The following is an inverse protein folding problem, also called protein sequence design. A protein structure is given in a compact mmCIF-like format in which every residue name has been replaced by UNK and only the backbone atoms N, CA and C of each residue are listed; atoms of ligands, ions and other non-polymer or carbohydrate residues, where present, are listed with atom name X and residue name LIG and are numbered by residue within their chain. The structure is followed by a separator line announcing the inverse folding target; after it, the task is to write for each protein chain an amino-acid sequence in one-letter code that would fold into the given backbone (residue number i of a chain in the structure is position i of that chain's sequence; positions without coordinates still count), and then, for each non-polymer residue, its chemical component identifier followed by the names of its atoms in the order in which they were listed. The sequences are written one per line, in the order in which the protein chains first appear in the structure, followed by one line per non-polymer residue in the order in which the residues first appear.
data_IF_312521058335
#
_entry.id   IF_312521058335
#
_cell.length_a   1.000
_cell.length_b   1.000
_cell.length_c   1.000
_cell.angle_alpha   90.00
_cell.angle_beta   90.00
_cell.angle_gamma   90.00
#
_symmetry.space_group_name_H-M   'P 1'
#
loop_
_entity.id
_entity.type
_entity.pdbx_description
1 polymer ?
#
# COMPACT_ATOMS: atom_id res chain seq x y z
N UNK A 1 8.59 26.91 2.47
CA UNK A 1 9.33 27.59 3.10
C UNK A 1 10.59 27.70 3.17
N UNK A 2 11.60 28.32 3.70
CA UNK A 2 12.52 28.13 4.61
C UNK A 2 12.20 27.89 6.13
N UNK A 3 12.73 26.71 6.99
CA UNK A 3 12.50 26.24 8.13
C UNK A 3 12.89 27.70 9.25
N UNK A 4 12.13 27.82 10.68
CA UNK A 4 12.83 28.55 11.59
C UNK A 4 14.22 27.80 11.79
N UNK A 5 15.50 29.23 12.13
CA UNK A 5 16.16 28.72 12.69
C UNK A 5 15.80 28.08 13.59
N UNK A 6 15.80 28.60 14.35
CA UNK A 6 15.49 28.10 15.90
C UNK A 6 14.98 26.20 16.02
N UNK A 7 14.30 25.72 14.88
CA UNK A 7 13.56 24.79 14.67
C UNK A 7 14.47 23.68 14.20
N UNK A 8 15.45 24.11 13.46
CA UNK A 8 16.92 24.01 12.74
C UNK A 8 17.68 23.42 13.72
N UNK A 9 18.28 24.33 14.21
CA UNK A 9 19.10 24.07 15.96
C UNK A 9 18.70 23.21 16.56
N UNK A 10 17.12 23.06 16.75
CA UNK A 10 16.94 22.44 17.72
C UNK A 10 16.49 20.44 17.46
N UNK A 11 16.48 20.57 16.25
CA UNK A 11 16.10 19.36 15.44
C UNK A 11 17.52 18.70 15.37
N UNK A 12 18.85 19.36 14.59
CA UNK A 12 19.84 18.77 15.12
C UNK A 12 20.68 18.45 16.58
N UNK A 13 20.39 19.51 17.17
CA UNK A 13 20.47 19.13 18.50
C UNK A 13 20.24 18.05 19.03
N UNK A 14 18.57 17.48 19.15
CA UNK A 14 17.88 16.31 19.51
C UNK A 14 18.44 14.77 18.85
N UNK A 15 18.88 15.61 17.11
CA UNK A 15 19.57 14.12 16.73
C UNK A 15 20.66 13.51 17.30
N UNK A 16 21.45 14.78 18.25
CA UNK A 16 23.48 14.94 18.12
C UNK A 16 22.76 13.74 19.67
N UNK A 17 21.54 14.54 20.65
CA UNK A 17 21.49 13.87 21.72
C UNK A 17 21.00 12.52 21.73
N UNK A 18 20.21 11.84 20.96
CA UNK A 18 19.85 10.63 20.54
C UNK A 18 20.57 9.73 20.21
N UNK A 19 21.12 10.03 19.51
CA UNK A 19 22.69 8.73 18.45
C UNK A 19 24.02 9.03 19.36
N UNK A 20 23.93 10.03 20.56
CA UNK A 20 25.27 10.63 21.11
C UNK A 20 26.29 10.76 20.38
N UNK A 21 26.28 11.43 20.01
CA UNK A 21 27.48 12.13 18.62
C UNK A 21 27.52 11.11 17.31
N UNK A 22 27.16 10.08 17.47
CA UNK A 22 27.43 8.67 16.15
C UNK A 22 27.11 9.41 15.35
N UNK A 23 27.68 8.88 13.93
CA UNK A 23 26.60 9.38 12.98
C UNK A 23 26.23 8.55 12.28
N UNK A 24 25.08 8.24 12.59
CA UNK A 24 24.16 7.10 12.56
C UNK A 24 23.26 7.62 10.83
N UNK A 25 22.71 6.45 10.14
CA UNK A 25 21.63 6.49 9.24
C UNK A 25 20.56 6.58 9.84
N UNK A 26 19.40 7.06 9.66
CA UNK A 26 18.06 7.23 10.18
C UNK A 26 16.77 6.68 9.28
N UNK A 27 15.61 6.42 9.67
CA UNK A 27 14.61 6.21 8.97
C UNK A 27 13.50 7.85 9.51
N UNK A 28 13.28 8.65 8.11
CA UNK A 28 12.35 9.64 8.50
C UNK A 28 11.33 9.20 8.24
N UNK A 29 10.42 8.88 9.50
CA UNK A 29 8.96 8.53 9.35
C UNK A 29 7.86 10.14 9.53
N UNK A 30 6.25 9.70 8.64
CA UNK A 30 5.46 10.61 9.05
C UNK A 30 4.71 10.12 10.43
N UNK A 31 4.63 11.17 11.33
CA UNK A 31 3.27 10.61 12.42
C UNK A 31 2.23 11.76 12.59
N UNK A 32 0.98 11.50 11.46
CA UNK A 32 0.38 12.73 11.48
C UNK A 32 -0.63 12.20 12.33
N UNK A 33 -1.79 13.45 12.75
CA UNK A 33 -2.99 13.41 13.37
C UNK A 33 -3.47 12.55 12.81
N UNK A 34 -4.34 11.54 13.47
CA UNK A 34 -5.59 10.71 12.68
C UNK A 34 -4.88 9.62 12.23
N UNK A 35 -3.09 9.65 11.54
CA UNK A 35 -2.54 8.29 11.09
C UNK A 35 -3.08 6.75 11.80
N UNK A 36 -2.86 7.41 13.27
CA UNK A 36 -2.97 6.18 14.16
C UNK A 36 -4.51 5.93 14.46
N UNK A 37 -5.46 6.23 13.74
CA UNK A 37 -6.82 6.04 13.50
C UNK A 37 -7.19 5.05 13.29
N UNK A 38 -8.93 4.68 13.50
CA UNK A 38 -9.36 3.60 12.65
C UNK A 38 -9.24 3.27 11.60
N UNK A 39 -8.94 4.71 10.42
CA UNK A 39 -8.65 4.32 9.03
C UNK A 39 -7.02 4.40 8.78
N UNK A 40 -6.35 3.53 8.02
CA UNK A 40 -5.55 3.80 7.72
C UNK A 40 -4.81 4.51 6.85
N UNK A 41 -3.77 5.45 7.43
CA UNK A 41 -3.24 6.25 6.22
C UNK A 41 -1.71 5.75 5.86
N UNK A 42 -1.78 4.41 5.77
CA UNK A 42 -1.01 3.43 5.03
C UNK A 42 -0.35 4.21 3.47
N UNK A 43 0.94 4.48 3.36
CA UNK A 43 1.71 5.60 2.08
C UNK A 43 0.89 6.46 1.89
N UNK A 44 0.22 7.56 2.64
CA UNK A 44 -0.61 8.53 2.08
C UNK A 44 0.96 9.39 2.49
N UNK A 45 1.56 9.05 3.55
CA UNK A 45 2.66 10.09 3.53
C UNK A 45 3.94 9.68 3.22
N UNK A 46 5.11 10.79 3.09
CA UNK A 46 6.38 9.69 2.61
C UNK A 46 7.09 9.64 3.31
N UNK A 47 7.90 8.52 3.82
CA UNK A 47 9.24 7.78 4.49
C UNK A 47 10.17 8.39 3.83
N UNK A 48 11.63 8.69 4.47
CA UNK A 48 12.38 8.70 3.85
C UNK A 48 13.70 7.84 4.97
N UNK A 49 14.20 6.97 3.87
CA UNK A 49 15.52 6.30 4.22
C UNK A 49 16.69 6.62 4.47
N UNK A 50 17.93 6.35 5.03
CA UNK A 50 18.92 6.66 4.93
C UNK A 50 19.61 8.22 5.29
N UNK A 51 18.35 8.60 6.08
CA UNK A 51 18.57 10.31 6.27
C UNK A 51 19.74 10.00 7.36
N UNK A 52 20.81 11.52 6.67
CA UNK A 52 22.08 11.60 7.83
C UNK A 52 21.80 12.80 8.54
N UNK A 53 22.52 13.29 9.43
CA UNK A 53 22.47 14.23 10.12
C UNK A 53 22.54 15.76 8.95
N UNK A 54 23.29 15.60 7.96
CA UNK A 54 23.60 16.61 7.03
C UNK A 54 22.29 16.64 6.05
N UNK A 55 21.71 15.61 6.01
CA UNK A 55 20.42 15.41 4.78
C UNK A 55 19.08 15.55 6.19
N UNK A 56 19.26 15.59 7.47
CA UNK A 56 18.04 15.75 7.74
C UNK A 56 17.04 16.62 7.90
N UNK A 57 17.46 17.93 7.70
CA UNK A 57 16.83 19.59 7.63
C UNK A 57 15.77 19.19 6.36
N UNK A 58 16.66 19.11 5.28
CA UNK A 58 15.83 18.62 3.61
C UNK A 58 15.16 17.78 3.83
N UNK A 59 15.86 16.69 4.43
CA UNK A 59 14.24 15.34 4.40
C UNK A 59 13.01 15.35 5.33
N UNK A 60 13.17 16.48 6.42
CA UNK A 60 12.49 16.88 7.24
C UNK A 60 11.77 17.38 6.77
N UNK A 61 12.03 18.77 5.81
CA UNK A 61 10.65 19.25 5.05
C UNK A 61 9.83 18.72 3.88
N UNK A 62 10.76 17.91 3.40
CA UNK A 62 10.17 16.95 2.18
C UNK A 62 9.12 15.95 2.84
N UNK A 63 8.90 15.29 4.06
CA UNK A 63 8.46 14.59 4.58
C UNK A 63 6.75 14.77 5.23
N UNK A 64 7.56 16.63 5.68
CA UNK A 64 6.20 17.84 6.13
C UNK A 64 5.66 17.70 4.74
N UNK A 65 6.43 18.48 3.92
CA UNK A 65 5.54 18.74 2.59
C UNK A 65 4.30 17.59 1.50
N UNK A 66 4.85 16.27 2.18
CA UNK A 66 4.13 15.10 1.75
C UNK A 66 2.57 15.36 2.58
N UNK A 67 2.41 16.09 3.49
CA UNK A 67 1.06 16.04 4.33
C UNK A 67 -0.23 17.01 3.22
N UNK A 68 0.54 17.42 2.17
CA UNK A 68 -0.21 18.54 1.45
C UNK A 68 0.24 17.78 0.01
N UNK A 69 0.75 16.83 -0.40
CA UNK A 69 0.55 16.22 -1.86
C UNK A 69 -0.66 15.80 -2.22
N UNK A 70 -0.99 15.93 -3.61
CA UNK A 70 -2.04 15.61 -3.99
C UNK A 70 -3.16 14.14 -3.70
N UNK A 71 -2.35 13.28 -3.50
CA UNK A 71 -2.67 11.88 -3.09
C UNK A 71 -3.30 11.88 -1.33
N UNK A 72 -2.23 12.71 -0.68
CA UNK A 72 -2.66 13.05 0.62
C UNK A 72 -4.06 14.04 0.85
N UNK A 73 -4.02 15.05 0.36
CA UNK A 73 -4.95 15.83 0.39
C UNK A 73 -6.76 14.96 0.20
N UNK A 74 -5.97 14.20 -1.32
CA UNK A 74 -7.65 13.73 -1.63
C UNK A 74 -7.97 12.61 -0.49
N UNK A 75 -7.24 11.59 -0.10
CA UNK A 75 -7.38 11.20 1.08
C UNK A 75 -7.93 11.58 2.00
N UNK A 76 -7.62 12.92 2.57
CA UNK A 76 -7.90 13.34 3.57
C UNK A 76 -9.35 14.20 3.37
N UNK A 77 -9.24 14.75 2.86
CA UNK A 77 -10.91 15.21 1.76
C UNK A 77 -12.08 14.23 2.15
N UNK A 78 -11.77 12.88 1.41
CA UNK A 78 -12.66 11.91 1.13
C UNK A 78 -13.29 11.09 2.78
N UNK A 79 -12.10 11.12 3.31
CA UNK A 79 -12.44 10.11 4.97
C UNK A 79 -12.75 11.55 5.77
N UNK A 80 -13.19 12.47 5.11
CA UNK A 80 -13.86 13.71 6.24
C UNK A 80 -13.01 14.31 7.26
N UNK A 81 -11.74 14.59 6.99
CA UNK A 81 -10.67 15.48 7.52
C UNK A 81 -10.78 16.64 6.94
N UNK A 82 -10.51 17.39 8.42
CA UNK A 82 -10.50 19.29 8.22
C UNK A 82 -8.97 19.29 7.67
N UNK A 83 -8.75 19.97 6.80
CA UNK A 83 -7.24 20.50 6.04
C UNK A 83 -6.73 21.58 7.30
N UNK A 84 -7.84 22.41 8.11
CA UNK A 84 -7.37 23.17 9.45
C UNK A 84 -6.87 22.28 10.24
N UNK A 85 -7.23 21.26 10.03
CA UNK A 85 -6.66 20.81 11.42
C UNK A 85 -5.60 19.50 11.42
N UNK A 86 -5.13 20.09 10.33
CA UNK A 86 -3.43 19.58 10.11
C UNK A 86 -2.13 19.58 11.31
N UNK A 87 -2.29 18.62 11.63
CA UNK A 87 -0.60 18.74 12.19
C UNK A 87 0.07 17.14 11.71
N UNK A 88 1.44 17.15 11.96
CA UNK A 88 2.31 15.94 11.30
C UNK A 88 3.75 16.20 12.15
N UNK A 89 4.09 15.39 13.43
CA UNK A 89 5.24 14.71 14.30
C UNK A 89 5.64 13.87 13.05
N UNK A 90 7.09 13.83 13.05
CA UNK A 90 7.68 12.76 13.02
C UNK A 90 8.86 12.09 13.59
N UNK A 91 8.98 10.57 13.37
CA UNK A 91 9.68 9.51 14.06
C UNK A 91 11.25 9.50 13.16
N UNK A 92 12.34 9.84 14.06
CA UNK A 92 13.58 9.96 13.41
C UNK A 92 13.73 8.59 14.31
N UNK A 93 14.31 6.99 13.49
CA UNK A 93 14.71 5.89 14.38
C UNK A 93 15.80 5.92 13.60
N UNK A 94 16.48 5.03 14.57
CA UNK A 94 18.09 4.45 13.82
C UNK A 94 17.74 3.66 12.63
N UNK A 95 18.39 3.62 11.18
CA UNK A 95 18.06 2.34 10.68
C UNK A 95 18.85 1.17 10.57
N UNK A 96 18.21 0.21 10.58
CA UNK A 96 18.49 -1.25 10.59
C UNK A 96 19.24 -1.64 9.46
N UNK A 97 20.04 -2.33 9.27
CA UNK A 97 20.94 -3.03 8.25
C UNK A 97 20.13 -4.65 7.92
N UNK A 98 18.77 -4.47 7.72
CA UNK A 98 17.80 -5.72 7.58
C UNK A 98 18.84 -6.44 6.59
N UNK A 99 18.54 -8.11 7.07
CA UNK A 99 19.45 -8.84 6.11
C UNK A 99 17.90 -9.19 5.57
N UNK A 100 17.05 -9.62 6.41
CA UNK A 100 15.15 -9.52 6.10
C UNK A 100 14.17 -8.90 6.91
N UNK A 101 13.36 -8.42 6.24
CA UNK A 101 12.45 -7.42 6.71
C UNK A 101 10.87 -7.94 6.10
N UNK A 102 9.58 -7.39 7.20
CA UNK A 102 8.55 -7.94 6.72
C UNK A 102 7.18 -7.35 7.31
N UNK A 103 6.51 -7.63 7.03
CA UNK A 103 4.77 -7.81 8.27
C UNK A 103 4.35 -8.72 8.81
N UNK A 104 3.66 -8.38 10.21
CA UNK A 104 3.13 -9.52 10.67
C UNK A 104 1.79 -8.81 11.12
N UNK A 105 0.79 -9.63 10.87
CA UNK A 105 -0.84 -9.52 11.15
C UNK A 105 -1.07 -10.15 12.09
N UNK A 106 -1.28 -9.96 12.95
CA UNK A 106 -2.19 -10.31 14.55
C UNK A 106 -3.45 -11.64 14.22
N UNK A 107 -3.85 -11.18 12.87
CA UNK A 107 -5.13 -11.63 12.28
C UNK A 107 -5.20 -11.80 11.15
N UNK A 108 -5.84 -12.64 10.40
CA UNK A 108 -5.69 -12.98 8.62
C UNK A 108 -6.47 -11.63 8.58
N UNK A 109 -5.82 -10.79 7.19
CA UNK A 109 -6.68 -9.55 6.79
C UNK A 109 -7.55 -9.61 5.90
N UNK A 110 -7.60 -10.82 5.11
CA UNK A 110 -8.75 -11.34 3.99
C UNK A 110 -9.36 -12.26 4.96
N UNK A 111 -9.10 -13.34 5.44
CA UNK A 111 -10.39 -14.04 5.97
C UNK A 111 -10.10 -14.26 7.58
N UNK A 112 -11.74 -13.77 8.11
CA UNK A 112 -11.62 -12.83 9.10
C UNK A 112 -11.93 -14.22 10.08
N UNK A 113 -12.39 -15.33 9.74
CA UNK A 113 -12.39 -16.94 9.87
C UNK A 113 -10.96 -17.01 10.54
N UNK A 114 -9.90 -17.18 9.71
CA UNK A 114 -9.00 -17.86 10.27
C UNK A 114 -8.89 -17.21 11.87
N UNK A 115 -8.21 -18.26 12.38
CA UNK A 115 -7.76 -17.49 13.41
C UNK A 115 -6.15 -18.04 13.55
N UNK A 116 -5.39 -17.47 12.53
CA UNK A 116 -4.06 -17.57 12.23
C UNK A 116 -3.50 -16.38 12.59
N UNK A 117 -2.16 -16.40 12.49
CA UNK A 117 -1.18 -15.44 12.49
C UNK A 117 -0.40 -14.88 11.19
N UNK A 118 -0.66 -13.79 10.42
CA UNK A 118 -0.08 -13.84 9.00
C UNK A 118 1.36 -12.99 8.61
N UNK A 119 2.28 -13.86 8.93
CA UNK A 119 3.75 -13.36 8.57
C UNK A 119 4.30 -13.35 7.11
N UNK A 120 4.61 -12.25 6.76
CA UNK A 120 5.08 -12.04 5.67
C UNK A 120 6.63 -11.43 5.13
N UNK A 121 7.54 -12.05 4.65
CA UNK A 121 9.05 -11.47 4.79
C UNK A 121 9.37 -11.40 3.47
N UNK A 122 10.55 -10.44 3.21
CA UNK A 122 11.60 -10.50 1.92
C UNK A 122 12.98 -9.96 2.42
N UNK A 123 13.78 -10.36 1.51
CA UNK A 123 15.19 -10.68 2.13
C UNK A 123 15.71 -9.00 1.74
N UNK A 124 16.38 -7.95 2.67
CA UNK A 124 16.82 -6.80 2.82
C UNK A 124 15.57 -5.98 3.31
N UNK A 125 15.37 -4.46 2.59
CA UNK A 125 14.56 -4.21 3.35
C UNK A 125 13.17 -4.38 3.29
N UNK A 126 12.09 -4.13 4.31
CA UNK A 126 10.76 -4.44 4.00
C UNK A 126 9.88 -3.20 3.29
N UNK A 127 10.38 -2.28 2.45
CA UNK A 127 9.91 -1.41 1.19
C UNK A 127 9.30 -2.02 0.78
N UNK A 128 9.51 -3.47 -0.40
CA UNK A 128 9.27 -3.99 -1.21
C UNK A 128 7.95 -5.21 -0.61
N UNK A 129 7.74 -5.58 0.27
CA UNK A 129 6.32 -5.94 1.08
C UNK A 129 5.55 -4.62 1.17
N UNK A 130 5.69 -3.74 1.66
CA UNK A 130 5.18 -2.50 1.84
C UNK A 130 4.43 -1.81 0.18
N UNK A 131 5.33 -1.66 -0.62
CA UNK A 131 4.92 -1.46 -2.12
C UNK A 131 4.41 -2.29 -2.62
N UNK A 132 4.39 -3.56 -2.31
CA UNK A 132 4.03 -4.79 -3.23
C UNK A 132 4.47 -4.69 -4.27
N UNK A 133 6.03 -4.42 -4.91
CA UNK A 133 7.03 -4.71 -5.75
C UNK A 133 7.67 -6.24 -5.65
N UNK A 134 7.85 -6.78 -4.34
CA UNK A 134 8.01 -8.14 -4.14
C UNK A 134 6.88 -9.11 -4.09
N UNK A 135 6.88 -10.42 -4.39
CA UNK A 135 6.25 -11.83 -3.38
C UNK A 135 6.86 -11.86 -2.25
N UNK A 136 6.54 -11.95 -1.09
CA UNK A 136 7.27 -12.31 -0.42
C UNK A 136 6.97 -13.93 0.24
N UNK A 137 7.90 -14.54 1.37
CA UNK A 137 7.63 -15.51 1.82
C UNK A 137 6.65 -15.05 2.37
N UNK A 138 5.45 -16.45 2.88
CA UNK A 138 4.30 -16.32 3.79
C UNK A 138 4.38 -17.24 4.64
N UNK A 139 4.15 -17.30 6.03
CA UNK A 139 3.90 -18.21 6.69
C UNK A 139 1.95 -17.80 7.61
N UNK A 140 1.55 -18.92 7.78
CA UNK A 140 0.33 -18.92 8.80
C UNK A 140 0.51 -19.60 10.28
N UNK A 141 0.63 -18.84 11.11
CA UNK A 141 1.24 -19.42 12.72
C UNK A 141 -0.39 -19.53 13.39
N UNK A 142 -0.83 -20.74 13.38
CA UNK A 142 -2.07 -20.97 14.60
C UNK A 142 -1.79 -20.21 16.26
N UNK A 143 -2.60 -19.03 16.25
CA UNK A 143 -2.79 -18.64 17.63
C UNK A 143 -2.85 -19.56 18.64
N UNK A 144 -3.91 -20.23 19.02
CA UNK A 144 -4.02 -21.38 19.71
C UNK A 144 -2.47 -22.31 20.01
N UNK A 145 -1.72 -22.72 18.62
CA UNK A 145 -0.70 -23.57 18.89
C UNK A 145 0.59 -23.64 18.89
N UNK A 146 0.84 -21.90 18.55
CA UNK A 146 1.56 -21.90 17.84
C UNK A 146 2.58 -22.43 17.09
N UNK A 147 1.78 -22.94 16.09
CA UNK A 147 2.37 -24.06 15.37
C UNK A 147 2.13 -23.64 13.69
N UNK A 148 3.34 -23.34 12.97
CA UNK A 148 3.19 -22.56 11.52
C UNK A 148 2.46 -24.20 11.37
N UNK A 149 0.72 -23.81 10.53
CA UNK A 149 0.13 -24.07 9.91
C UNK A 149 0.54 -24.27 8.34
N UNK A 150 0.78 -23.56 7.54
CA UNK A 150 1.11 -23.34 5.97
C UNK A 150 2.67 -22.23 6.20
N UNK A 151 3.13 -22.31 4.92
CA UNK A 151 4.39 -22.18 4.53
C UNK A 151 4.26 -21.89 3.17
N UNK A 152 4.70 -20.67 2.30
CA UNK A 152 4.63 -20.35 1.03
C UNK A 152 5.81 -20.04 1.11
N UNK A 153 7.11 -20.41 0.06
CA UNK A 153 8.08 -20.03 0.15
C UNK A 153 8.18 -19.01 -1.38
N UNK A 154 8.67 -17.96 -1.75
CA UNK A 154 8.39 -17.03 -2.86
C UNK A 154 9.77 -17.18 -3.66
N UNK A 155 9.88 -17.26 -5.12
CA UNK A 155 11.03 -16.82 -5.71
C UNK A 155 11.56 -15.32 -6.20
N UNK A 156 12.05 -15.40 -4.53
CA UNK A 156 13.49 -14.03 -4.44
C UNK A 156 13.97 -13.31 -5.59
N UNK A 157 14.07 -12.76 -6.44
CA UNK A 157 14.48 -12.56 -7.88
C UNK A 157 15.38 -11.13 -6.74
N UNK A 158 14.97 -10.18 -6.28
CA UNK A 158 15.14 -8.81 -6.02
C UNK A 158 15.42 -8.95 -4.68
N UNK A 159 16.00 -8.23 -4.20
CA UNK A 159 15.97 -7.20 -2.11
C UNK A 159 16.24 -5.88 -2.90
N UNK A 160 16.18 -5.10 -1.74
CA UNK A 160 15.99 -3.73 -1.06
C UNK A 160 16.85 -3.18 -0.20
N UNK A 161 18.44 -3.17 -0.80
CA UNK A 161 18.91 -2.82 0.30
C UNK A 161 19.87 -0.84 0.22
N UNK A 162 20.23 -0.90 1.29
CA UNK A 162 20.65 0.30 1.53
C UNK A 162 22.46 0.93 0.35
N UNK A 163 22.32 1.49 -0.21
CA UNK A 163 23.55 1.86 -1.68
C UNK A 163 23.83 3.32 -0.86
N UNK A 164 25.37 2.91 -0.96
CA UNK A 164 25.79 4.14 -1.31
C UNK A 164 25.90 4.97 -2.87
N UNK A 165 25.02 6.23 -3.08
CA UNK A 165 25.22 6.77 -4.29
C UNK A 165 25.76 8.39 -3.98
N UNK A 166 25.91 8.75 -5.20
CA UNK A 166 26.27 10.07 -5.42
C UNK A 166 25.63 11.31 -4.27
N UNK A 167 24.38 11.11 -4.64
CA UNK A 167 23.35 11.85 -3.80
C UNK A 167 23.13 11.04 -1.96
N UNK A 168 23.62 10.37 -1.75
CA UNK A 168 23.63 9.95 -0.22
C UNK A 168 23.60 8.46 -0.49
N UNK A 169 22.98 7.81 0.74
CA UNK A 169 22.26 6.79 0.88
C UNK A 169 21.13 6.63 0.61
N UNK A 170 20.39 5.71 -0.44
CA UNK A 170 19.38 5.41 -0.88
C UNK A 170 18.71 4.00 -1.13
N UNK A 171 17.61 3.47 -0.78
CA UNK A 171 17.03 2.12 -1.35
C UNK A 171 17.57 1.75 -2.10
N UNK A 172 17.89 0.57 -3.11
CA UNK A 172 18.53 0.04 -4.16
C UNK A 172 17.82 -1.09 -4.26
N UNK A 173 17.31 -1.76 -5.45
CA UNK A 173 17.21 -3.06 -5.83
C UNK A 173 18.80 -4.02 -6.07
N UNK A 174 18.62 -4.59 -5.46
CA UNK A 174 19.91 -5.49 -5.71
C UNK A 174 18.92 -7.06 -6.09
N UNK A 175 20.41 -7.81 -7.32
CA UNK A 175 19.56 -9.09 -7.65
C UNK A 175 20.13 -10.37 -6.35
N UNK A 176 19.05 -10.99 -6.25
CA UNK A 176 19.37 -11.96 -5.26
C UNK A 176 19.90 -13.02 -5.97
N UNK A 177 20.96 -13.92 -5.37
CA UNK A 177 22.04 -15.02 -5.74
C UNK A 177 20.90 -16.06 -5.94
N UNK A 178 21.44 -16.49 -6.79
CA UNK A 178 20.13 -17.86 -7.34
C UNK A 178 20.34 -18.77 -5.99
N UNK A 179 21.35 -18.80 -5.52
CA UNK A 179 21.19 -20.51 -4.31
C UNK A 179 20.19 -19.56 -2.85
N UNK A 180 19.92 -18.45 -3.03
CA UNK A 180 19.25 -18.02 -2.01
C UNK A 180 17.91 -17.39 -2.46
N UNK A 181 17.45 -17.36 -3.73
CA UNK A 181 16.13 -16.67 -4.29
C UNK A 181 14.91 -17.95 -3.76
N UNK A 182 14.88 -19.21 -3.55
CA UNK A 182 14.22 -19.71 -3.12
C UNK A 182 14.02 -20.52 -1.62
N UNK A 183 15.38 -19.67 -0.72
CA UNK A 183 15.29 -20.05 0.75
C UNK A 183 14.58 -19.15 1.46
N UNK A 184 14.20 -19.57 2.40
CA UNK A 184 13.21 -18.71 3.47
C UNK A 184 13.97 -17.93 4.12
N UNK A 185 13.51 -16.48 4.19
CA UNK A 185 14.26 -15.31 4.33
C UNK A 185 14.27 -15.48 5.91
N UNK A 186 13.57 -16.53 6.62
CA UNK A 186 13.15 -16.51 8.44
C UNK A 186 13.48 -17.87 8.37
N UNK A 187 13.80 -18.35 9.56
CA UNK A 187 14.57 -19.86 10.48
C UNK A 187 12.49 -19.84 10.83
N UNK A 188 11.84 -20.97 10.86
CA UNK A 188 11.07 -21.40 11.72
C UNK A 188 11.06 -20.98 13.24
N UNK A 189 12.11 -20.81 14.15
CA UNK A 189 12.30 -20.39 15.27
C UNK A 189 12.06 -18.52 15.16
N UNK A 190 12.61 -17.75 14.61
CA UNK A 190 12.07 -16.69 14.05
C UNK A 190 11.25 -16.17 13.68
N UNK A 191 10.00 -17.23 13.09
CA UNK A 191 8.87 -17.27 12.92
C UNK A 191 7.78 -17.30 13.84
N UNK A 192 8.17 -18.11 15.05
CA UNK A 192 7.24 -18.55 15.95
C UNK A 192 7.84 -17.60 17.05
N UNK A 193 8.67 -16.84 17.15
CA UNK A 193 9.04 -15.76 17.80
C UNK A 193 8.62 -13.77 17.48
N UNK A 194 8.36 -14.02 16.22
CA UNK A 194 7.35 -12.89 15.90
C UNK A 194 5.90 -13.10 16.14
N UNK A 195 5.29 -14.68 15.68
CA UNK A 195 4.24 -14.79 16.76
C UNK A 195 3.94 -14.58 17.67
N UNK A 196 5.33 -14.72 18.72
CA UNK A 196 4.79 -14.37 19.84
C UNK A 196 4.63 -13.61 20.25
N UNK A 197 5.30 -12.16 19.64
CA UNK A 197 5.46 -10.54 20.00
C UNK A 197 3.88 -10.25 19.24
N UNK A 198 3.20 -10.58 17.73
CA UNK A 198 2.20 -10.39 17.57
C UNK A 198 0.76 -10.84 18.55
N UNK A 199 1.35 -11.62 19.31
CA UNK A 199 0.10 -11.62 20.40
C UNK A 199 0.01 -11.09 21.68
N UNK A 200 1.28 -10.42 22.27
CA UNK A 200 1.51 -9.63 23.09
C UNK A 200 1.28 -8.07 22.92
N UNK A 201 1.94 -7.76 22.22
CA UNK A 201 1.45 -6.69 21.17
C UNK A 201 -0.65 -6.44 21.13
N UNK A 202 -0.60 -7.55 20.36
CA UNK A 202 -2.47 -7.13 20.23
C UNK A 202 -3.06 -7.46 21.97
N UNK A 203 -2.33 -8.45 22.64
CA UNK A 203 -2.77 -7.83 23.82
C UNK A 203 -2.73 -7.13 25.04
N UNK A 204 -1.21 -6.02 24.05
CA UNK A 204 -1.29 -4.74 25.06
C UNK A 204 -2.27 -3.43 24.32
N UNK A 205 -2.36 -3.74 23.07
CA UNK A 205 -3.31 -2.47 22.78
C UNK A 205 -4.58 -3.13 22.38
N UNK A 206 -5.15 -4.29 22.97
CA UNK A 206 -6.43 -4.62 23.42
C UNK A 206 -6.81 -4.89 21.63
N UNK A 207 -6.42 -4.73 20.52
CA UNK A 207 -6.90 -4.51 18.85
C UNK A 207 -6.09 -5.14 18.26
N UNK A 208 -6.76 -5.81 17.55
CA UNK A 208 -5.81 -6.72 15.91
C UNK A 208 -4.44 -5.46 15.15
N UNK A 209 -3.15 -6.04 15.35
CA UNK A 209 -2.31 -5.49 15.20
C UNK A 209 -1.59 -5.65 13.27
N UNK A 210 -1.31 -4.73 12.41
CA UNK A 210 -0.51 -4.81 11.56
C UNK A 210 1.14 -4.33 12.05
N UNK A 211 2.25 -5.35 12.28
CA UNK A 211 3.20 -4.82 12.70
C UNK A 211 4.39 -5.08 12.36
N UNK A 212 5.54 -4.09 11.33
CA UNK A 212 6.63 -4.45 10.84
C UNK A 212 7.51 -4.78 11.62
N UNK A 213 8.37 -5.92 11.09
CA UNK A 213 9.89 -6.50 11.77
C UNK A 213 11.11 -6.16 10.66
N UNK A 214 11.83 -6.36 11.84
CA UNK A 214 13.71 -6.66 10.46
C UNK A 214 14.09 -7.75 11.41
N UNK A 215 15.21 -8.68 10.71
CA UNK A 215 16.07 -8.62 11.27
C UNK A 215 17.33 -8.65 10.73
N UNK A 216 18.42 -8.12 11.48
CA UNK A 216 19.73 -7.67 11.42
C UNK A 216 20.75 -8.51 10.90
N UNK A 217 21.84 -8.63 10.22
CA UNK A 217 23.02 -9.04 10.06
C UNK A 217 23.73 -9.82 11.20
N UNK A 218 23.17 -9.69 12.66
CA UNK A 218 23.47 -10.76 13.42
C UNK A 218 22.70 -11.02 13.77
N UNK A 219 21.51 -11.67 13.00
CA UNK A 219 20.06 -12.46 13.14
C UNK A 219 19.20 -11.93 14.69
N UNK A 220 19.32 -11.06 15.09
CA UNK A 220 18.37 -9.92 15.69
C UNK A 220 16.93 -9.92 15.56
N UNK A 221 16.15 -10.28 15.97
CA UNK A 221 14.86 -9.66 15.59
C UNK A 221 14.40 -8.44 16.23
N UNK A 222 14.39 -7.36 15.13
CA UNK A 222 13.85 -5.87 15.96
C UNK A 222 12.12 -5.69 15.68
N UNK A 223 11.25 -4.94 16.22
CA UNK A 223 10.35 -4.20 16.33
C UNK A 223 10.27 -3.19 15.39
N UNK A 224 9.49 -2.54 14.03
CA UNK A 224 10.08 -2.02 14.38
C UNK A 224 8.84 -0.45 14.12
N UNK A 225 7.50 -1.29 14.09
CA UNK A 225 6.74 -0.46 14.01
C UNK A 225 5.17 -1.15 14.28
N UNK A 226 4.18 -0.74 15.50
CA UNK A 226 2.94 -1.87 15.15
C UNK A 226 1.76 -0.73 15.04
N UNK A 227 0.87 -0.82 14.45
CA UNK A 227 -0.55 0.16 13.92
C UNK A 227 -1.74 -0.71 14.37
N UNK A 228 -2.91 -0.37 14.63
CA UNK A 228 -4.76 -1.00 14.64
C UNK A 228 -4.28 -1.60 12.92
N UNK A 229 -5.01 -2.72 13.01
CA UNK A 229 -5.52 -3.28 11.45
C UNK A 229 -7.00 -2.53 11.52
N UNK A 230 -6.82 -2.02 9.97
CA UNK A 230 -8.25 -1.43 9.68
C UNK A 230 -9.00 -2.96 9.29
N UNK A 231 -10.13 -3.01 9.61
CA UNK A 231 -10.94 -4.70 9.53
C UNK A 231 -12.35 -3.88 8.66
N UNK A 232 -12.29 -4.76 7.56
CA UNK A 232 -13.80 -4.31 6.98
C UNK A 232 -14.53 -5.62 7.47
N UNK A 233 -15.70 -4.74 8.05
CA UNK A 233 -16.76 -5.74 9.31
C UNK A 233 -17.76 -6.39 8.49
N UNK A 234 -17.78 -6.52 6.97
CA UNK A 234 -18.46 -7.14 6.06
C UNK A 234 -18.68 -8.38 6.75
N UNK A 235 -19.30 -8.56 7.53
CA UNK A 235 -20.09 -10.37 7.40
C UNK A 235 -20.69 -11.04 6.48
N UNK A 236 -20.41 -11.12 5.48
CA UNK A 236 -21.16 -11.26 4.05
C UNK A 236 -20.59 -13.02 3.78
N UNK A 237 -21.79 -13.62 4.27
CA UNK A 237 -21.64 -15.31 4.28
C UNK A 237 -22.59 -15.44 2.93
N UNK A 238 -22.56 -14.34 1.92
CA UNK A 238 -23.43 -14.98 0.60
C UNK A 238 -22.94 -16.39 -0.36
N UNK A 239 -23.03 -17.03 -0.08
CA UNK A 239 -22.81 -18.18 -0.67
C UNK A 239 -22.71 -18.28 -2.06
N UNK A 240 -21.47 -17.35 -2.55
CA UNK A 240 -21.95 -17.12 -4.15
C UNK A 240 -22.29 -18.33 -5.34
N UNK A 241 -23.16 -18.45 -6.33
CA UNK A 241 -23.36 -19.47 -6.86
C UNK A 241 -22.70 -20.41 -7.55
N UNK A 242 -22.39 -21.21 -7.51
CA UNK A 242 -21.54 -22.55 -8.05
C UNK A 242 -21.80 -22.05 -9.73
N UNK A 243 -20.78 -21.55 -10.49
CA UNK A 243 -21.13 -21.33 -12.08
C UNK A 243 -20.06 -23.24 -12.80
N UNK A 244 -21.03 -24.07 -12.34
CA UNK A 244 -20.46 -25.39 -13.27
C UNK A 244 -20.50 -25.06 -14.64
N UNK A 245 -20.95 -24.28 -15.28
CA UNK A 245 -20.83 -24.42 -16.93
C UNK A 245 -19.90 -22.98 -17.36
N UNK A 246 -19.59 -22.18 -16.48
CA UNK A 246 -18.73 -20.67 -17.23
C UNK A 246 -16.93 -20.99 -16.79
N UNK A 247 -16.07 -21.25 -17.76
CA UNK A 247 -15.00 -21.59 -17.21
C UNK A 247 -14.13 -20.52 -17.31
N UNK A 248 -13.36 -20.26 -15.88
CA UNK A 248 -12.63 -18.63 -15.53
C UNK A 248 -11.67 -18.35 -16.64
N UNK A 249 -11.18 -17.05 -17.03
CA UNK A 249 -10.17 -16.77 -17.96
C UNK A 249 -9.06 -17.17 -16.84
N UNK A 250 -9.49 -16.51 -15.38
CA UNK A 250 -8.07 -16.51 -14.47
C UNK A 250 -9.10 -17.45 -13.57
N UNK A 251 -8.43 -17.71 -12.64
CA UNK A 251 -8.83 -19.06 -11.33
C UNK A 251 -6.98 -19.19 -10.13
N UNK A 252 -7.17 -18.96 -9.35
CA UNK A 252 -6.39 -19.24 -7.67
C UNK A 252 -5.70 -18.12 -7.83
N UNK A 253 -6.31 -16.83 -8.34
CA UNK A 253 -5.72 -15.53 -7.51
C UNK A 253 -6.01 -15.35 -6.08
N UNK A 254 -5.18 -14.70 -5.77
CA UNK A 254 -5.27 -14.33 -4.12
C UNK A 254 -6.29 -13.22 -3.96
N UNK A 255 -7.20 -12.86 -3.03
CA UNK A 255 -8.23 -12.01 -2.89
C UNK A 255 -7.08 -10.80 -1.75
N UNK A 256 -7.48 -9.79 -2.38
CA UNK A 256 -6.62 -8.48 -1.87
C UNK A 256 -7.95 -7.40 -1.04
N UNK A 257 -8.79 -7.52 -2.03
CA UNK A 257 -10.21 -6.96 -1.43
C UNK A 257 -11.25 -7.62 -1.64
N UNK A 258 -12.45 -8.35 -1.09
CA UNK A 258 -13.57 -8.80 -1.34
C UNK A 258 -14.48 -8.04 -2.30
N UNK A 259 -15.64 -8.49 -3.47
CA UNK A 259 -16.13 -7.78 -4.21
C UNK A 259 -15.98 -8.33 -5.37
N UNK A 260 -17.36 -8.16 -6.11
CA UNK A 260 -17.84 -8.77 -7.59
C UNK A 260 -17.42 -7.24 -8.28
N UNK A 261 -17.41 -7.06 -9.57
CA UNK A 261 -17.85 -6.04 -10.29
C UNK A 261 -17.17 -6.28 -12.12
N UNK A 262 -17.99 -6.04 -12.91
CA UNK A 262 -17.62 -6.10 -14.30
C UNK A 262 -17.44 -4.87 -14.98
N UNK A 263 -16.41 -4.93 -15.45
CA UNK A 263 -15.88 -3.67 -16.79
C UNK A 263 -15.26 -4.18 -17.56
N UNK A 264 -14.74 -2.90 -18.97
CA UNK A 264 -13.82 -2.76 -19.45
C UNK A 264 -12.09 -3.26 -18.98
N UNK A 265 -11.46 -3.51 -19.61
CA UNK A 265 -10.33 -3.87 -19.17
C UNK A 265 -9.38 -3.20 -19.55
N UNK A 266 -8.60 -2.24 -18.63
CA UNK A 266 -7.55 -1.06 -19.33
C UNK A 266 -6.21 -1.68 -18.16
N UNK A 267 -5.20 -1.85 -19.51
CA UNK A 267 -4.00 -2.30 -19.27
C UNK A 267 -3.13 -0.86 -18.54
N UNK A 268 -2.78 -0.77 -17.43
CA UNK A 268 -1.93 0.29 -16.87
C UNK A 268 -0.63 0.17 -16.55
N UNK A 269 0.18 0.84 -17.16
CA UNK A 269 1.69 1.25 -16.46
C UNK A 269 1.51 1.89 -15.35
N UNK A 270 2.05 1.23 -14.06
CA UNK A 270 2.22 1.97 -13.12
C UNK A 270 2.93 3.28 -12.33
N UNK A 271 3.88 3.21 -13.58
CA UNK A 271 4.06 4.72 -13.43
C UNK A 271 3.88 5.98 -15.03
N UNK A 272 2.68 5.55 -15.02
CA UNK A 272 1.64 6.29 -16.00
C UNK A 272 1.04 7.35 -15.16
N UNK A 273 0.46 8.61 -15.92
CA UNK A 273 -0.23 9.17 -14.75
C UNK A 273 -1.51 8.51 -15.18
N UNK A 274 -2.22 8.40 -13.67
CA UNK A 274 -3.49 7.55 -13.90
C UNK A 274 -4.50 8.71 -13.27
N UNK A 275 -4.64 9.77 -13.39
CA UNK A 275 -5.55 10.84 -12.99
C UNK A 275 -6.81 11.01 -13.74
N UNK A 276 -6.46 10.36 -15.36
CA UNK A 276 -8.01 10.70 -15.87
C UNK A 276 -7.85 9.10 -16.58
N UNK A 277 -7.70 8.07 -15.37
CA UNK A 277 -8.52 6.34 -15.59
C UNK A 277 -10.04 6.57 -15.75
N UNK A 278 -10.67 5.87 -16.80
CA UNK A 278 -12.14 6.21 -16.79
C UNK A 278 -12.84 5.42 -15.65
N UNK A 279 -13.84 6.22 -15.71
CA UNK A 279 -14.89 5.45 -14.38
C UNK A 279 -15.58 4.00 -14.82
N UNK A 280 -15.28 3.08 -13.95
CA UNK A 280 -16.31 1.87 -13.97
C UNK A 280 -15.18 0.48 -14.72
N UNK A 281 -14.27 1.24 -15.21
CA UNK A 281 -13.46 0.09 -15.95
C UNK A 281 -12.33 -0.77 -14.51
N UNK A 282 -11.98 -2.04 -15.17
CA UNK A 282 -10.91 -2.88 -14.13
C UNK A 282 -9.91 -2.39 -15.00
N UNK A 283 -8.74 -2.71 -14.10
CA UNK A 283 -7.51 -2.17 -13.60
C UNK A 283 -6.76 -3.52 -13.74
N UNK A 284 -6.05 -3.67 -14.90
CA UNK A 284 -5.35 -4.16 -15.10
C UNK A 284 -3.61 -3.70 -14.77
N UNK A 285 -3.00 -4.48 -14.09
CA UNK A 285 -1.44 -3.92 -13.45
C UNK A 285 -0.29 -5.09 -13.95
N UNK A 286 0.54 -5.14 -14.23
CA UNK A 286 1.76 -5.72 -13.80
C UNK A 286 2.33 -6.07 -12.50
N UNK A 287 2.25 -4.75 -11.81
CA UNK A 287 2.42 -5.63 -10.37
C UNK A 287 1.63 -4.47 -9.58
N UNK A 288 1.65 -4.61 -8.12
CA UNK A 288 1.00 -3.73 -7.14
C UNK A 288 2.13 -2.10 -6.94
N UNK A 289 1.31 -1.10 -7.52
CA UNK A 289 2.10 0.34 -7.39
C UNK A 289 1.30 1.42 -6.55
N UNK A 290 2.04 2.16 -5.55
CA UNK A 290 1.39 2.98 -4.93
C UNK A 290 0.68 4.22 -5.86
N UNK A 291 1.06 4.60 -6.88
CA UNK A 291 0.60 5.45 -8.25
C UNK A 291 -1.15 4.80 -8.26
N UNK A 292 -1.06 3.61 -8.30
CA UNK A 292 -2.50 3.42 -9.03
C UNK A 292 -3.24 3.41 -7.49
N UNK A 293 -3.36 4.16 -6.36
CA UNK A 293 -4.17 4.54 -5.83
C UNK A 293 -5.26 5.56 -6.08
N UNK A 294 -4.51 6.89 -7.00
CA UNK A 294 -5.02 7.36 -7.94
C UNK A 294 -6.43 7.26 -8.39
N UNK A 295 -6.22 6.36 -9.26
CA UNK A 295 -7.05 5.91 -9.49
C UNK A 295 -8.22 4.85 -9.63
N UNK A 296 -7.86 4.32 -8.46
CA UNK A 296 -8.39 2.84 -7.52
C UNK A 296 -9.71 3.32 -7.87
N UNK A 297 -10.55 4.63 -7.32
CA UNK A 297 -11.86 4.68 -7.14
C UNK A 297 -12.33 5.13 -8.46
N UNK A 298 -11.84 5.16 -9.41
CA UNK A 298 -12.66 5.49 -10.78
C UNK A 298 -12.60 3.83 -11.14
N UNK A 299 -11.75 2.56 -10.41
CA UNK A 299 -11.80 1.70 -10.95
C UNK A 299 -13.04 0.68 -10.34
N UNK A 300 -13.87 -0.23 -10.94
CA UNK A 300 -15.06 -0.91 -10.63
C UNK A 300 -14.11 -1.93 -9.80
N UNK A 301 -13.24 -2.96 -10.52
CA UNK A 301 -12.22 -3.37 -9.94
C UNK A 301 -11.03 -3.64 -10.34
N UNK A 302 -9.58 -4.24 -9.57
CA UNK A 302 -8.23 -3.93 -9.98
C UNK A 302 -7.72 -5.78 -9.93
N UNK A 303 -6.69 -5.95 -11.16
CA UNK A 303 -6.13 -7.14 -11.21
C UNK A 303 -4.64 -6.88 -11.29
N UNK A 304 -3.59 -7.58 -10.64
CA UNK A 304 -2.61 -6.88 -10.58
C UNK A 304 -1.69 -8.61 -10.61
N UNK A 305 -0.72 -8.84 -11.78
CA UNK A 305 -0.31 -10.36 -11.97
C UNK A 305 0.56 -10.38 -10.89
N UNK A 306 1.64 -9.70 -9.96
CA UNK A 306 2.27 -9.91 -8.84
C UNK A 306 1.72 -8.90 -8.20
N UNK A 307 1.95 -9.28 -6.55
CA UNK A 307 1.77 -8.52 -5.15
C UNK A 307 1.59 -8.86 -4.02
N UNK A 308 1.42 -8.06 -2.86
CA UNK A 308 1.69 -8.81 -1.97
C UNK A 308 -0.10 -8.42 -0.92
N UNK A 309 -0.55 -9.43 -0.92
CA UNK A 309 -2.02 -9.11 0.26
C UNK A 309 -1.97 -8.10 1.75
N UNK A 310 -0.68 -7.55 1.48
CA UNK A 310 -0.27 -6.69 2.73
C UNK A 310 0.26 -5.94 2.67
N UNK A 311 0.18 -5.76 0.83
CA UNK A 311 0.93 -4.39 0.32
C UNK A 311 -0.14 -3.20 0.80
N UNK A 312 0.38 -2.12 0.64
CA UNK A 312 -0.39 -0.63 0.49
C UNK A 312 -1.60 -0.53 0.07
N UNK A 313 -1.43 -0.97 -1.47
CA UNK A 313 -2.39 -0.94 -2.15
C UNK A 313 -3.63 -2.03 -2.04
N UNK A 314 -3.37 -3.13 -1.35
CA UNK A 314 -4.25 -4.31 -0.58
C UNK A 314 -4.90 -3.74 0.63
N UNK A 315 -4.37 -2.71 0.80
CA UNK A 315 -4.89 -2.14 2.27
C UNK A 315 -5.98 -0.80 1.93
N UNK A 316 -5.61 -0.09 1.07
CA UNK A 316 -6.37 0.88 0.29
C UNK A 316 -7.49 0.08 -0.05
N UNK A 317 -6.95 -1.02 -1.58
CA UNK A 317 -8.39 -1.17 -2.13
C UNK A 317 -9.22 -1.64 -0.96
N UNK A 318 -8.78 -2.48 0.43
CA UNK A 318 -9.98 -2.89 1.35
C UNK A 318 -10.87 -1.77 1.86
N UNK A 319 -9.97 -0.80 2.06
CA UNK A 319 -10.65 0.51 2.68
C UNK A 319 -11.88 1.15 1.60
N UNK A 320 -11.24 1.19 0.37
CA UNK A 320 -12.23 1.74 -0.22
C UNK A 320 -13.42 0.98 -1.22
N UNK A 321 -13.49 -0.78 -0.46
CA UNK A 321 -14.25 -1.80 -1.26
C UNK A 321 -14.16 -1.51 -2.68
N UNK A 322 -12.99 -1.90 -3.04
CA UNK A 322 -12.40 -2.17 -4.61
C UNK A 322 -12.00 -3.42 -4.66
N UNK A 323 -13.36 -4.83 -5.51
CA UNK A 323 -12.83 -5.86 -5.86
C UNK A 323 -11.28 -5.90 -6.35
N UNK A 324 -10.58 -6.36 -5.55
CA UNK A 324 -8.95 -6.78 -5.99
C UNK A 324 -8.50 -8.07 -5.89
N UNK A 325 -8.03 -8.74 -7.01
CA UNK A 325 -6.99 -9.86 -7.27
C UNK A 325 -5.98 -9.41 -7.41
N UNK A 326 -5.02 -10.01 -6.48
CA UNK A 326 -3.54 -10.28 -6.86
C UNK A 326 -2.59 -11.47 -6.92
N UNK A 327 -1.41 -11.93 -7.65
CA UNK A 327 -0.78 -12.80 -8.32
C UNK A 327 -1.70 -13.50 -8.79
N UNK A 328 -2.40 -12.48 -9.79
CA UNK A 328 -2.86 -13.49 -10.93
C UNK A 328 -2.08 -13.44 -12.21
N UNK A 329 -1.00 -14.71 -12.38
CA UNK A 329 -0.15 -14.79 -12.91
C UNK A 329 -1.03 -14.74 -14.58
N UNK A 330 -0.37 -14.17 -15.36
CA UNK A 330 -0.74 -14.15 -16.73
C UNK A 330 -1.96 -13.35 -17.20
N UNK A 331 -2.44 -12.19 -16.44
CA UNK A 331 -3.55 -11.44 -16.55
C UNK A 331 -2.87 -10.43 -17.31
N UNK A 332 -2.04 -9.76 -17.71
CA UNK A 332 -1.35 -8.69 -18.91
C UNK A 332 -1.17 -9.67 -20.01
N UNK A 333 -1.40 -11.15 -20.32
CA UNK A 333 -1.77 -11.40 -21.91
C UNK A 333 -3.29 -12.03 -21.56
N UNK A 334 -3.65 -12.80 -20.48
CA UNK A 334 -4.85 -13.18 -21.12
C UNK A 334 -6.32 -11.94 -20.95
N UNK A 335 -5.87 -10.91 -20.57
CA UNK A 335 -7.18 -9.93 -20.34
C UNK A 335 -6.85 -9.23 -21.16
N UNK A 336 -7.64 -9.47 -22.46
CA UNK A 336 -7.42 -8.51 -23.56
C UNK A 336 -7.77 -7.09 -23.33
N UNK A 337 -7.41 -6.15 -24.12
CA UNK A 337 -7.65 -4.48 -23.82
C UNK A 337 -8.86 -4.34 -24.04
N UNK A 338 -9.85 -2.92 -23.46
CA UNK A 338 -11.05 -3.11 -23.59
C UNK A 338 -12.54 -4.32 -23.62
N UNK A 339 -11.60 -5.57 -23.45
CA UNK A 339 -12.45 -6.76 -23.23
C UNK A 339 -13.59 -6.76 -21.77
N UNK A 340 -15.01 -6.91 -21.99
CA UNK A 340 -15.40 -7.36 -21.23
C UNK A 340 -15.05 -8.21 -20.59
N UNK A 341 -14.98 -7.94 -18.88
CA UNK A 341 -14.99 -8.94 -17.60
C UNK A 341 -15.47 -8.99 -16.47
N UNK A 342 -16.11 -10.02 -16.09
CA UNK A 342 -16.64 -9.62 -14.52
C UNK A 342 -15.34 -10.27 -13.37
N UNK A 343 -14.80 -9.85 -12.41
CA UNK A 343 -14.15 -10.24 -11.58
C UNK A 343 -14.82 -10.47 -10.24
N UNK A 344 -14.66 -11.94 -10.01
CA UNK A 344 -15.29 -12.27 -8.58
C UNK A 344 -13.95 -12.30 -7.46
N UNK A 345 -13.70 -11.30 -7.22
CA UNK A 345 -12.78 -11.32 -5.83
C UNK A 345 -13.18 -11.85 -4.46
N UNK A 346 -14.66 -12.37 -4.38
CA UNK A 346 -15.03 -13.56 -3.61
C UNK A 346 -14.24 -14.58 -3.68
N UNK A 347 -13.83 -15.47 -4.53
CA UNK A 347 -13.01 -17.24 -5.19
C UNK A 347 -12.32 -16.61 -6.27
N UNK A 348 -11.19 -15.91 -6.13
CA UNK A 348 -10.27 -15.47 -6.90
C UNK A 348 -10.16 -15.55 -8.40
N UNK A 349 -11.23 -15.72 -9.16
CA UNK A 349 -11.48 -15.64 -10.71
C UNK A 349 -11.75 -14.82 -11.47
N UNK A 350 -11.37 -14.59 -12.67
CA UNK A 350 -11.91 -13.21 -13.70
C UNK A 350 -12.72 -14.16 -14.41
N UNK A 351 -14.00 -13.59 -15.34
CA UNK A 351 -14.72 -14.56 -16.24
C UNK A 351 -14.80 -13.08 -17.09
N UNK A 352 -15.04 -14.12 -18.63
CA UNK A 352 -15.20 -13.32 -19.74
C UNK A 352 -16.75 -12.74 -20.23
N UNK A 353 -16.98 -11.68 -20.04
CA UNK A 353 -17.90 -10.91 -20.15
C UNK A 353 -19.09 -10.69 -18.98
N UNK A 354 -20.29 -10.18 -18.82
CA UNK A 354 -20.70 -9.71 -17.37
C UNK A 354 -21.75 -11.31 -17.17
N UNK A 355 -21.84 -11.71 -15.81
CA UNK A 355 -21.94 -12.63 -15.25
C UNK A 355 -23.00 -11.89 -14.28
N UNK A 356 -24.67 -11.84 -14.67
CA UNK A 356 -25.44 -11.01 -13.53
C UNK A 356 -25.71 -12.09 -12.49
N UNK A 357 -25.62 -13.69 -12.03
CA UNK A 357 -26.04 -13.87 -11.21
C UNK A 357 -24.75 -13.80 -9.84
N UNK A 358 -23.28 -13.35 -10.38
CA UNK A 358 -22.35 -12.68 -9.41
C UNK A 358 -22.62 -11.91 -8.88
N UNK A 359 -23.26 -10.14 -9.94
CA UNK A 359 -23.14 -9.48 -9.61
C UNK A 359 -24.46 -8.84 -8.58
N UNK A 360 -25.53 -9.97 -9.01
CA UNK A 360 -26.77 -9.68 -8.20
C UNK A 360 -26.33 -9.85 -6.59
N UNK A 361 -24.60 -10.59 -6.36
CA UNK A 361 -24.43 -10.70 -4.50
C UNK A 361 -24.14 -9.08 -4.04
N UNK A 362 -25.03 -8.95 -3.39
CA UNK A 362 -24.75 -6.98 -2.79
C UNK A 362 -23.73 -6.95 -1.39
N UNK A 363 -22.42 -6.71 -2.06
CA UNK A 363 -21.38 -6.67 -1.57
C UNK A 363 -22.08 -5.03 -0.76
N UNK A 364 -22.08 -4.97 0.51
CA UNK A 364 -21.98 -3.62 0.86
C UNK A 364 -20.50 -2.74 0.94
N UNK A 365 -20.50 -2.06 -0.70
CA UNK A 365 -19.36 -0.70 -0.80
C UNK A 365 -20.09 0.22 0.60
N UNK A 366 -18.66 0.96 1.25
CA UNK A 366 -18.79 1.79 2.16
C UNK A 366 -19.05 3.02 1.19
N UNK A 367 -20.31 3.61 1.30
CA UNK A 367 -20.57 4.81 0.93
C UNK A 367 -19.94 5.56 0.80
N UNK A 368 -19.30 6.25 -0.37
CA UNK A 368 -18.03 7.55 -0.26
C UNK A 368 -18.17 8.23 0.95
N UNK A 369 -17.59 9.22 1.49
CA UNK A 369 -17.66 10.13 2.51
C UNK A 369 -18.31 11.23 2.75
N UNK A 370 -19.11 11.00 3.44
CA UNK A 370 -20.06 11.95 3.81
C UNK A 370 -19.73 13.14 3.10
N UNK A 371 -20.63 14.12 2.42
CA UNK A 371 -20.27 15.33 2.26
C UNK A 371 -20.23 16.57 3.45
N UNK A 372 -18.55 16.84 3.63
CA UNK A 372 -17.83 16.75 4.75
C UNK A 372 -18.33 18.81 4.32
N UNK A 373 -18.43 19.78 5.17
CA UNK A 373 -18.33 21.57 5.29
C UNK A 373 -17.08 21.68 4.00
N UNK A 374 -15.82 20.86 4.10
CA UNK A 374 -14.64 21.07 3.74
C UNK A 374 -14.82 20.66 2.34
N UNK A 375 -15.45 19.54 1.80
CA UNK A 375 -15.73 19.18 0.63
C UNK A 375 -16.66 20.10 -0.04
N UNK A 376 -17.68 20.56 0.72
CA UNK A 376 -19.12 21.14 -0.23
C UNK A 376 -18.42 22.83 -0.55
N UNK A 377 -17.39 23.29 0.34
CA UNK A 377 -16.62 24.57 -0.10
C UNK A 377 -15.76 23.87 -1.60
N UNK A 378 -14.73 22.77 -1.14
CA UNK A 378 -13.65 22.85 -2.03
C UNK A 378 -14.89 22.50 -3.98
N UNK A 379 -15.51 21.42 -3.69
CA UNK A 379 -16.78 22.01 -4.63
C UNK A 379 -17.55 23.48 -5.53
N UNK A 380 -17.61 24.13 -4.35
CA UNK A 380 -18.15 25.43 -4.36
C UNK A 380 -16.84 26.48 -5.64
N UNK A 381 -15.62 26.22 -4.45
CA UNK A 381 -14.24 26.86 -5.37
C UNK A 381 -14.08 26.23 -6.70
N UNK A 382 -14.36 24.87 -6.89
CA UNK A 382 -13.87 24.35 -7.61
C UNK A 382 -15.03 24.71 -9.23
N UNK A 383 -16.41 25.13 -8.64
CA UNK A 383 -16.92 25.72 -9.63
C UNK A 383 -16.37 27.16 -9.98
N UNK A 384 -16.28 27.66 -10.04
CA UNK A 384 -15.26 29.04 -9.63
C UNK A 384 -14.09 29.07 -10.59
N UNK A 385 -13.11 27.79 -10.65
CA UNK A 385 -11.77 27.27 -11.43
C UNK A 385 -12.48 27.19 -13.06
N UNK A 386 -11.61 27.70 -13.61
CA UNK A 386 -12.03 27.57 -15.07
C UNK A 386 -10.60 26.35 -15.37
N UNK A 387 -10.90 25.42 -15.97
CA UNK A 387 -9.98 24.11 -15.85
C UNK A 387 -9.16 24.65 -17.08
N UNK A 388 -7.54 24.71 -16.98
CA UNK A 388 -6.38 25.09 -17.89
C UNK A 388 -6.53 23.43 -18.83
N UNK A 389 -7.10 23.21 -19.91
CA UNK A 389 -6.96 22.05 -20.53
C UNK A 389 -5.36 21.96 -21.50
N UNK A 390 -4.63 22.85 -21.75
CA UNK A 390 -3.37 23.15 -22.91
C UNK A 390 -2.37 23.40 -21.71
N UNK A 391 -1.96 22.57 -20.72
CA UNK A 391 -1.08 23.23 -19.44
C UNK A 391 0.34 22.48 -20.03
N UNK A 392 0.91 21.70 -21.05
CA UNK A 392 1.96 21.50 -21.26
C UNK A 392 2.14 21.93 -22.57
N UNK A 393 3.40 23.05 -23.12
CA UNK A 393 3.80 23.57 -23.90
C UNK A 393 4.54 22.35 -25.32
N UNK A 394 4.93 21.62 -24.70
CA UNK A 394 5.59 20.22 -25.71
C UNK A 394 4.99 19.28 -25.91
N UNK A 395 3.14 19.61 -25.83
CA UNK A 395 2.13 18.57 -25.98
C UNK A 395 1.89 18.33 -27.72
N UNK A 396 1.77 17.78 -28.78
CA UNK A 396 0.83 18.41 -29.97
C UNK A 396 -0.32 19.00 -29.95
N UNK A 397 -1.00 18.84 -28.81
CA UNK A 397 -2.17 19.45 -28.87
C UNK A 397 -2.49 20.88 -27.98
N UNK A 398 -1.14 21.68 -27.98
CA UNK A 398 -0.71 22.94 -27.18
C UNK A 398 -0.89 23.61 -28.54
N UNK A 399 -2.24 24.20 -28.90
CA UNK A 399 -2.23 24.48 -30.66
C UNK A 399 -3.56 25.39 -29.86
N UNK A 400 -3.85 26.88 -30.65
CA UNK A 400 -4.11 28.43 -30.40
C UNK A 400 -5.47 27.63 -30.80
N UNK A 401 -6.05 26.62 -32.00
CA UNK A 401 -7.39 26.26 -32.33
C UNK A 401 -8.12 25.37 -31.49
N UNK A 402 -7.21 24.73 -30.48
CA UNK A 402 -7.96 23.75 -29.17
C UNK A 402 -7.72 24.28 -27.96
N UNK A 403 -7.93 25.79 -27.75
CA UNK A 403 -8.37 26.85 -26.90
C UNK A 403 -9.90 26.62 -26.90
N UNK A 404 -10.19 26.16 -25.71
CA UNK A 404 -11.74 26.13 -24.82
C UNK A 404 -12.19 27.22 -23.89
N UNK A 405 -11.53 27.60 -23.41
CA UNK A 405 -11.25 28.97 -22.83
C UNK A 405 -10.13 30.46 -22.86
N UNK A 406 -10.99 31.48 -22.41
CA UNK A 406 -9.84 32.70 -22.83
C UNK A 406 -9.18 32.27 -21.66
N UNK A 407 -8.38 31.41 -20.90
CA UNK A 407 -7.79 31.38 -20.14
C UNK A 407 -6.62 30.00 -20.99
N UNK A 408 -6.91 29.23 -21.74
CA UNK A 408 -6.20 28.51 -22.26
C UNK A 408 -5.18 29.40 -23.21
#
# INVERSE_FOLDING_TARGET
APMPRQVEEALLRAYDESFGGRRVRVALRSSAIAEDGMQSFAGQYESILGVTRDTLITAWRRVFASLYSPRALTYRLRNGYELSTSGMGMCCLEMINAKAAGVAFTRHPVNLRSNDILINGVWGLGEAVADGSATPDQWLVSRATMKISHETIATKLTRVVLSCTDNGVEPHPEDVSEPMQNVPCLTRDQVRQIAAWALKIEHHYQYPQDIEWAVDQEDQLILLQARPMGFDSGDDDQRAPELEKIHPLLSGCDVAAKGVACGQVLHVDPDADLTHFPEGWVMVLPHSSPNATVAMQRACAIVAETGSLTGHMASVCREYGVPTLMNARGAMEILEGNELVTVDALRGRVFRGEIPELLELKINRRPPAADTPSLALLRRISGHILPLHMVDPRSPNFKAQNCTSLHD
#
